data_IF_433879442602
#
_entry.id   IF_433879442602
#
_cell.length_a   1.000
_cell.length_b   1.000
_cell.length_c   1.000
_cell.angle_alpha   90.00
_cell.angle_beta   90.00
_cell.angle_gamma   90.00
#
_symmetry.space_group_name_H-M   'P 1'
#
loop_
_entity.id
_entity.type
_entity.pdbx_description
1 polymer ?
#
# COMPACT_ATOMS: atom_id res chain seq x y z
N UNK A 1 44.84 -30.75 4.91
CA UNK A 1 44.54 -29.82 5.96
C UNK A 1 43.24 -28.44 5.93
N UNK A 2 42.23 -28.49 6.81
CA UNK A 2 40.78 -27.77 6.41
C UNK A 2 41.65 -26.08 6.61
N UNK A 3 41.00 -25.87 6.00
CA UNK A 3 41.40 -24.37 5.81
C UNK A 3 40.94 -23.68 7.58
N UNK A 4 41.83 -23.21 7.64
CA UNK A 4 41.84 -22.13 8.92
C UNK A 4 40.71 -20.98 8.81
N UNK A 5 39.73 -21.13 8.96
CA UNK A 5 39.07 -19.68 9.09
C UNK A 5 38.45 -19.55 10.39
N UNK A 6 38.99 -18.36 10.28
CA UNK A 6 38.70 -17.99 12.12
C UNK A 6 37.30 -17.87 12.64
N UNK A 7 36.94 -17.82 13.86
CA UNK A 7 35.66 -17.94 14.59
C UNK A 7 35.43 -16.36 14.01
N UNK A 8 34.24 -15.87 13.64
CA UNK A 8 33.61 -14.51 13.26
C UNK A 8 33.42 -13.83 14.77
N UNK A 9 33.97 -12.84 15.12
CA UNK A 9 34.12 -11.78 16.17
C UNK A 9 33.32 -10.44 16.02
N UNK A 10 32.06 -10.95 16.62
CA UNK A 10 31.69 -9.36 17.08
C UNK A 10 31.84 -8.55 18.09
N UNK A 11 32.48 -7.40 18.02
CA UNK A 11 32.38 -6.07 18.96
C UNK A 11 32.28 -5.10 18.25
N UNK A 12 31.98 -4.23 19.12
CA UNK A 12 31.32 -2.60 18.83
C UNK A 12 31.07 -1.93 20.31
N UNK A 13 30.21 -0.43 19.83
CA UNK A 13 30.18 -0.12 20.84
C UNK A 13 28.49 1.21 20.84
N UNK A 14 27.44 1.57 21.48
CA UNK A 14 26.48 2.26 21.01
C UNK A 14 27.13 3.81 20.40
N UNK A 15 28.24 4.17 20.55
CA UNK A 15 29.05 5.21 19.80
C UNK A 15 29.40 4.84 18.79
N UNK A 16 30.54 3.91 18.36
CA UNK A 16 31.01 3.96 17.43
C UNK A 16 29.95 2.64 16.56
N UNK A 17 29.10 1.87 16.80
CA UNK A 17 28.43 1.09 16.30
C UNK A 17 29.12 -0.46 16.35
N UNK A 18 28.52 -1.21 15.93
CA UNK A 18 28.54 -2.54 16.19
C UNK A 18 29.16 -3.40 15.21
N UNK A 19 30.00 -3.96 14.98
CA UNK A 19 30.69 -4.95 13.79
C UNK A 19 30.84 -6.70 13.75
N UNK A 20 30.42 -7.17 13.15
CA UNK A 20 30.74 -8.52 12.79
C UNK A 20 31.96 -8.94 11.85
N UNK A 21 33.38 -9.58 12.54
CA UNK A 21 33.96 -9.32 11.59
C UNK A 21 34.38 -10.43 11.27
N UNK A 22 35.07 -11.05 10.23
CA UNK A 22 35.66 -12.46 9.93
C UNK A 22 36.88 -12.52 9.21
N UNK A 23 37.74 -12.77 10.36
CA UNK A 23 39.40 -12.65 9.87
C UNK A 23 39.51 -14.44 9.03
N UNK A 24 40.38 -13.90 8.04
CA UNK A 24 40.99 -15.14 7.06
C UNK A 24 42.37 -15.12 6.48
N UNK A 25 42.81 -16.00 6.28
CA UNK A 25 44.42 -16.37 5.60
C UNK A 25 44.31 -16.36 3.99
N UNK A 26 44.86 -15.53 3.32
CA UNK A 26 44.94 -16.02 2.03
C UNK A 26 46.69 -16.54 1.83
N UNK A 27 46.64 -17.76 0.91
CA UNK A 27 48.37 -18.31 0.75
C UNK A 27 48.70 -16.93 -0.21
N UNK A 28 49.83 -16.68 -0.40
CA UNK A 28 50.27 -15.77 -1.16
C UNK A 28 51.97 -16.10 -1.08
N UNK A 29 52.52 -16.21 -2.00
CA UNK A 29 54.11 -17.18 -2.51
C UNK A 29 54.55 -15.71 -1.78
N UNK A 30 54.67 -14.66 -2.36
CA UNK A 30 55.29 -13.69 -2.28
C UNK A 30 55.73 -13.01 -0.76
N UNK A 31 54.62 -12.87 0.14
CA UNK A 31 54.48 -12.73 1.36
C UNK A 31 55.23 -13.47 2.01
N UNK A 32 55.92 -13.12 3.79
CA UNK A 32 56.51 -12.91 4.46
C UNK A 32 55.80 -14.15 5.46
N UNK A 33 56.09 -15.54 5.14
CA UNK A 33 55.17 -16.53 6.48
C UNK A 33 54.16 -16.91 5.08
N UNK A 34 54.49 -16.96 3.54
CA UNK A 34 53.68 -17.78 2.63
C UNK A 34 52.23 -17.51 2.68
N UNK A 35 51.58 -16.53 3.76
CA UNK A 35 50.11 -16.05 3.84
C UNK A 35 50.39 -14.55 4.47
N UNK A 36 48.85 -14.13 3.74
CA UNK A 36 48.35 -12.45 4.08
C UNK A 36 47.17 -12.68 4.54
N UNK A 37 47.11 -11.76 5.89
CA UNK A 37 45.26 -11.59 6.74
C UNK A 37 44.42 -10.77 5.72
N UNK A 38 43.54 -11.09 5.91
CA UNK A 38 42.37 -10.33 5.55
C UNK A 38 41.36 -10.20 6.64
N UNK A 39 40.57 -9.49 6.24
CA UNK A 39 38.94 -9.58 7.18
C UNK A 39 37.98 -9.08 6.25
N UNK A 40 36.66 -9.56 6.60
CA UNK A 40 35.33 -9.35 5.85
C UNK A 40 34.45 -8.75 6.97
N UNK A 41 34.28 -7.50 7.05
CA UNK A 41 33.72 -6.80 7.79
C UNK A 41 31.88 -6.49 7.82
N UNK A 42 30.94 -6.66 8.62
CA UNK A 42 29.77 -6.08 8.60
C UNK A 42 29.43 -4.93 9.13
N UNK A 43 29.08 -4.08 9.04
CA UNK A 43 29.33 -2.74 9.86
C UNK A 43 27.29 -2.82 10.43
N UNK A 44 26.91 -2.30 11.80
CA UNK A 44 25.73 -2.12 12.02
C UNK A 44 25.36 -1.16 13.23
N UNK A 45 24.75 0.29 13.20
CA UNK A 45 24.46 0.53 14.43
C UNK A 45 23.54 -0.19 15.46
N UNK A 46 23.05 -0.79 15.18
CA UNK A 46 21.91 -1.90 15.92
C UNK A 46 22.45 -2.84 16.57
N UNK A 47 22.86 -3.41 17.38
CA UNK A 47 23.65 -4.46 18.46
C UNK A 47 22.39 -5.67 17.98
N UNK A 48 20.79 -5.52 17.86
CA UNK A 48 20.06 -6.13 18.28
C UNK A 48 19.61 -6.82 16.71
N UNK A 49 19.54 -6.10 15.96
CA UNK A 49 19.29 -6.04 14.32
C UNK A 49 20.53 -7.14 13.81
N UNK A 50 22.06 -6.76 14.38
CA UNK A 50 23.10 -7.59 13.98
C UNK A 50 23.05 -8.60 14.62
N UNK A 51 22.81 -9.34 16.09
CA UNK A 51 22.27 -10.54 17.04
C UNK A 51 21.92 -11.49 16.02
N UNK A 52 20.47 -10.96 15.49
CA UNK A 52 19.33 -11.45 14.62
C UNK A 52 20.18 -12.17 13.48
N UNK A 53 20.56 -11.37 12.68
CA UNK A 53 21.60 -11.90 11.25
C UNK A 53 22.70 -12.70 11.55
N UNK A 54 23.08 -12.43 12.83
CA UNK A 54 24.92 -13.23 12.97
C UNK A 54 24.60 -14.49 12.17
N UNK A 55 24.02 -15.38 12.51
CA UNK A 55 23.97 -16.80 11.67
C UNK A 55 23.78 -17.08 10.26
N UNK A 56 23.21 -15.70 9.42
CA UNK A 56 23.08 -15.74 8.10
C UNK A 56 24.31 -15.16 7.59
N UNK A 57 24.39 -13.93 8.34
CA UNK A 57 25.81 -12.76 7.69
C UNK A 57 26.82 -14.15 7.79
N UNK A 58 27.15 -14.73 8.99
CA UNK A 58 28.65 -15.60 9.39
C UNK A 58 28.64 -16.87 8.53
N UNK A 59 27.11 -17.62 7.96
CA UNK A 59 27.87 -18.71 6.83
C UNK A 59 27.94 -17.70 5.31
N UNK A 60 27.37 -16.44 4.93
CA UNK A 60 27.64 -15.92 4.00
C UNK A 60 28.66 -15.69 3.69
N UNK A 61 29.52 -14.89 4.75
CA UNK A 61 30.73 -14.60 4.96
C UNK A 61 31.71 -15.49 4.91
N UNK A 62 31.63 -16.87 5.39
CA UNK A 62 32.10 -17.65 5.28
C UNK A 62 32.96 -18.58 3.95
N UNK A 63 31.26 -18.44 3.25
CA UNK A 63 31.73 -19.06 2.08
C UNK A 63 32.00 -17.85 0.88
N UNK A 64 32.00 -16.70 0.98
CA UNK A 64 33.02 -15.62 0.30
C UNK A 64 34.58 -15.39 0.84
N UNK A 65 34.35 -16.44 1.80
CA UNK A 65 36.26 -16.58 2.60
C UNK A 65 36.60 -17.95 1.19
N UNK A 66 35.69 -18.37 1.54
CA UNK A 66 35.97 -19.53 1.22
C UNK A 66 36.11 -19.63 -0.14
N UNK A 67 35.59 -19.27 -0.81
CA UNK A 67 35.86 -18.53 -2.86
C UNK A 67 36.71 -18.07 -2.90
N UNK A 68 37.27 -16.75 -1.86
CA UNK A 68 38.54 -16.35 -1.95
C UNK A 68 39.81 -17.09 -1.43
N UNK A 69 39.51 -17.79 -0.88
CA UNK A 69 40.65 -19.00 -0.25
C UNK A 69 41.25 -19.93 -1.12
N UNK A 70 40.31 -20.20 -1.55
CA UNK A 70 40.25 -21.41 -2.73
C UNK A 70 41.00 -20.67 -4.26
N UNK A 71 40.71 -19.39 -4.50
CA UNK A 71 41.24 -18.60 -5.74
C UNK A 71 43.08 -18.43 -5.81
N UNK A 72 43.24 -17.74 -4.48
CA UNK A 72 44.25 -17.80 -4.05
C UNK A 72 45.16 -19.16 -3.48
N UNK A 73 44.64 -20.17 -3.64
CA UNK A 73 45.63 -21.53 -2.98
C UNK A 73 45.88 -22.12 -4.26
N UNK A 74 45.05 -21.87 -5.76
CA UNK A 74 45.08 -22.18 -7.27
C UNK A 74 46.44 -21.33 -7.75
N UNK A 75 46.36 -20.00 -7.18
CA UNK A 75 47.76 -18.96 -7.81
C UNK A 75 48.53 -19.39 -6.75
N UNK A 76 48.56 -19.79 -5.91
CA UNK A 76 49.69 -20.23 -4.82
C UNK A 76 50.72 -21.04 -5.52
N UNK A 77 49.48 -22.57 -5.64
CA UNK A 77 50.50 -23.65 -6.63
C UNK A 77 50.80 -23.80 -7.65
N UNK A 78 50.40 -22.33 -8.74
CA UNK A 78 50.59 -22.20 -9.91
C UNK A 78 51.76 -21.66 -9.78
N UNK A 79 51.93 -20.47 -9.11
CA UNK A 79 53.28 -19.47 -8.59
C UNK A 79 54.58 -20.31 -8.48
N UNK A 80 53.95 -21.31 -7.84
CA UNK A 80 55.06 -22.41 -7.17
C UNK A 80 55.72 -23.68 -7.83
N UNK A 81 54.75 -24.24 -8.84
CA UNK A 81 55.17 -25.07 -10.08
C UNK A 81 55.95 -24.39 -10.89
N UNK A 82 55.97 -22.62 -11.21
CA UNK A 82 56.86 -22.31 -12.17
C UNK A 82 58.32 -21.74 -11.38
N UNK A 83 58.33 -21.94 -10.11
CA UNK A 83 60.02 -21.74 -9.32
C UNK A 83 60.57 -23.26 -9.27
N UNK A 84 59.77 -24.20 -9.49
CA UNK A 84 60.37 -25.53 -9.48
C UNK A 84 60.82 -25.96 -10.74
N UNK A 85 60.57 -25.54 -11.73
CA UNK A 85 60.62 -25.73 -13.43
C UNK A 85 61.71 -24.74 -13.55
N UNK A 86 61.71 -23.78 -13.12
CA UNK A 86 62.77 -22.71 -13.14
C UNK A 86 64.55 -23.46 -12.67
N UNK A 87 64.01 -23.27 -11.56
CA UNK A 87 65.15 -24.16 -10.55
C UNK A 87 65.78 -25.93 -11.59
N UNK A 88 65.24 -26.32 -12.20
CA UNK A 88 65.65 -27.56 -12.62
C UNK A 88 66.35 -27.39 -13.98
N UNK A 89 66.19 -26.49 -14.78
CA UNK A 89 66.79 -25.94 -16.24
C UNK A 89 67.45 -25.01 -16.19
N UNK A 90 68.25 -24.86 -14.75
CA UNK A 90 68.94 -23.21 -14.65
C UNK A 90 70.32 -23.86 -13.88
N UNK A 91 70.94 -24.07 -14.74
CA UNK A 91 72.66 -24.14 -14.63
C UNK A 91 73.01 -23.78 -12.98
N UNK A 92 74.17 -24.90 -12.31
CA UNK A 92 74.81 -24.36 -11.14
C UNK A 92 75.28 -22.56 -11.01
N UNK A 93 74.61 -22.29 -10.38
CA UNK A 93 75.64 -20.97 -10.15
C UNK A 93 74.59 -20.82 -8.60
N UNK A 94 75.38 -20.63 -7.60
CA UNK A 94 75.12 -19.56 -6.64
C UNK A 94 74.30 -20.54 -5.45
N UNK A 95 74.66 -21.65 -5.10
CA UNK A 95 74.34 -21.81 -3.54
C UNK A 95 75.08 -20.85 -2.89
N UNK A 96 74.38 -20.29 -1.41
CA UNK A 96 74.55 -19.41 -0.27
C UNK A 96 74.32 -17.97 -0.90
N UNK A 97 74.18 -17.22 -0.02
CA UNK A 97 73.11 -15.95 0.28
C UNK A 97 71.75 -15.92 0.28
N UNK A 98 70.69 -16.50 0.44
CA UNK A 98 69.64 -16.06 0.65
C UNK A 98 68.89 -15.84 1.95
N UNK A 99 69.40 -15.87 2.72
CA UNK A 99 68.88 -16.09 3.88
C UNK A 99 68.86 -14.89 4.51
N UNK A 100 67.96 -13.97 4.12
CA UNK A 100 67.18 -12.36 4.78
C UNK A 100 67.52 -11.70 3.98
N UNK A 101 67.77 -11.51 2.51
CA UNK A 101 67.68 -9.91 2.11
C UNK A 101 66.11 -10.29 1.18
N UNK A 102 65.16 -9.44 0.96
CA UNK A 102 63.98 -9.37 0.04
C UNK A 102 65.08 -9.02 -1.27
N UNK A 103 64.54 -9.50 -2.85
CA UNK A 103 65.39 -8.21 -3.84
C UNK A 103 64.66 -7.23 -4.00
N UNK A 104 65.37 -6.12 -4.05
CA UNK A 104 65.08 -4.61 -4.12
C UNK A 104 63.94 -4.23 -4.86
N UNK A 105 63.47 -4.50 -5.67
CA UNK A 105 61.99 -4.33 -6.89
C UNK A 105 60.88 -5.24 -5.93
N UNK A 106 60.43 -5.70 -5.38
CA UNK A 106 59.33 -6.27 -4.52
C UNK A 106 58.16 -5.24 -4.34
N UNK A 107 57.58 -4.93 -4.62
CA UNK A 107 56.02 -3.92 -3.83
C UNK A 107 56.00 -4.16 -2.79
N UNK A 108 55.84 -3.87 -1.10
CA UNK A 108 55.47 -4.66 0.02
C UNK A 108 54.19 -5.09 0.37
N UNK A 109 53.52 -4.81 -0.81
CA UNK A 109 51.86 -4.96 -0.91
C UNK A 109 51.16 -5.21 -2.21
N UNK A 110 50.54 -6.79 -2.63
CA UNK A 110 50.39 -7.32 -3.58
C UNK A 110 49.06 -7.22 -3.86
N UNK A 111 48.40 -6.78 -4.96
CA UNK A 111 46.92 -5.85 -4.79
C UNK A 111 45.93 -7.54 -4.53
N UNK A 112 45.16 -7.70 -4.19
CA UNK A 112 43.73 -8.71 -4.04
C UNK A 112 43.81 -9.67 -5.36
N UNK A 113 43.59 -8.83 -6.12
CA UNK A 113 43.14 -9.26 -7.57
C UNK A 113 44.58 -9.90 -8.26
N UNK A 114 45.99 -9.56 -7.69
CA UNK A 114 46.91 -10.01 -8.29
C UNK A 114 47.13 -11.58 -7.54
N UNK A 115 46.83 -11.53 -6.09
CA UNK A 115 47.28 -13.03 -5.09
C UNK A 115 45.86 -13.74 -5.77
N UNK A 116 44.46 -13.31 -6.55
CA UNK A 116 43.55 -14.32 -6.46
C UNK A 116 43.88 -14.76 -7.93
N UNK A 117 44.78 -13.87 -8.52
CA UNK A 117 44.82 -14.14 -10.25
C UNK A 117 43.72 -13.33 -10.82
N UNK A 118 42.26 -12.87 -10.59
CA UNK A 118 41.26 -12.02 -11.18
C UNK A 118 40.88 -10.77 -11.30
N UNK A 119 41.25 -10.49 -12.23
CA UNK A 119 40.91 -8.94 -12.08
C UNK A 119 39.92 -8.16 -12.48
N UNK A 120 38.92 -9.75 -11.98
CA UNK A 120 37.32 -8.80 -12.10
C UNK A 120 36.85 -8.94 -10.46
N UNK A 121 37.71 -9.40 -9.29
CA UNK A 121 37.48 -10.25 -8.41
C UNK A 121 37.16 -8.85 -7.52
N UNK A 122 37.21 -7.95 -7.78
CA UNK A 122 36.49 -6.16 -7.10
C UNK A 122 35.42 -5.96 -7.07
N UNK A 123 34.66 -6.85 -8.82
CA UNK A 123 33.53 -6.60 -9.25
C UNK A 123 32.61 -7.72 -8.42
N UNK A 124 33.22 -8.76 -8.11
CA UNK A 124 32.70 -9.98 -7.63
C UNK A 124 32.15 -9.57 -5.88
N UNK A 125 33.67 -9.12 -5.24
CA UNK A 125 33.12 -9.16 -4.29
C UNK A 125 32.46 -7.74 -4.24
N UNK A 126 32.31 -6.69 -4.67
CA UNK A 126 31.13 -5.55 -4.77
C UNK A 126 29.81 -6.24 -4.86
N UNK A 127 29.23 -7.17 -6.17
CA UNK A 127 28.20 -8.01 -6.31
C UNK A 127 27.68 -8.45 -4.76
N UNK A 128 28.92 -8.90 -4.06
CA UNK A 128 28.62 -9.99 -3.23
C UNK A 128 27.91 -9.31 -2.00
N UNK A 129 28.73 -7.95 -1.10
CA UNK A 129 28.62 -6.83 -0.36
C UNK A 129 27.30 -6.30 -0.97
N UNK A 130 26.71 -6.24 -1.90
CA UNK A 130 25.41 -5.67 -2.86
C UNK A 130 24.01 -6.87 -2.30
N UNK A 131 24.42 -7.89 -2.31
CA UNK A 131 23.34 -8.86 -2.18
C UNK A 131 23.39 -9.49 -1.11
N UNK A 132 24.16 -9.41 -0.18
CA UNK A 132 24.35 -9.52 1.25
C UNK A 132 23.76 -8.42 1.62
N UNK A 133 23.88 -7.14 1.73
CA UNK A 133 22.99 -5.88 1.96
C UNK A 133 21.62 -6.28 1.89
N UNK A 134 21.19 -6.50 0.48
CA UNK A 134 19.67 -6.97 0.14
C UNK A 134 18.85 -8.04 1.11
N UNK A 135 19.86 -8.51 1.22
CA UNK A 135 19.26 -9.95 1.70
C UNK A 135 19.41 -9.81 3.10
N UNK A 136 20.61 -9.06 4.11
CA UNK A 136 19.84 -8.50 5.39
C UNK A 136 18.55 -7.49 5.45
N UNK A 137 18.46 -7.09 4.80
CA UNK A 137 17.39 -6.11 4.88
C UNK A 137 15.90 -7.30 4.45
N UNK A 138 16.12 -8.16 3.62
CA UNK A 138 14.93 -8.85 3.31
C UNK A 138 14.95 -9.54 4.45
N UNK A 139 15.60 -10.35 5.03
CA UNK A 139 15.32 -11.38 6.22
C UNK A 139 14.44 -10.96 7.18
N UNK A 140 14.18 -9.84 7.67
CA UNK A 140 13.42 -9.56 8.67
C UNK A 140 12.16 -8.90 7.83
N UNK A 141 11.46 -9.64 7.71
CA UNK A 141 9.93 -9.18 7.37
C UNK A 141 8.93 -9.40 7.95
N UNK A 142 8.37 -8.24 9.41
CA UNK A 142 7.25 -8.23 9.79
C UNK A 142 5.89 -8.13 8.93
N UNK A 143 4.74 -9.28 9.36
CA UNK A 143 3.59 -9.51 8.88
C UNK A 143 2.83 -9.01 9.63
N UNK A 144 2.56 -7.37 9.80
CA UNK A 144 1.30 -6.61 10.32
C UNK A 144 -0.10 -7.41 9.77
N UNK A 145 -0.91 -7.69 10.26
CA UNK A 145 -2.46 -8.28 10.39
C UNK A 145 -2.96 -6.79 10.65
N UNK A 146 -3.64 -6.18 9.43
CA UNK A 146 -4.60 -5.47 10.11
C UNK A 146 -6.00 -5.76 10.38
N UNK A 147 -6.85 -4.95 11.07
CA UNK A 147 -8.02 -5.26 11.39
C UNK A 147 -8.49 -5.51 9.83
N UNK A 148 -10.11 -6.23 10.51
CA UNK A 148 -10.95 -6.56 9.28
C UNK A 148 -11.51 -5.73 8.67
N UNK A 149 -11.31 -5.32 7.84
CA UNK A 149 -11.65 -3.83 6.78
C UNK A 149 -13.28 -3.62 7.23
N UNK A 150 -13.88 -2.66 7.74
CA UNK A 150 -15.31 -2.37 7.85
C UNK A 150 -16.31 -2.29 6.39
N UNK A 151 -17.47 -2.79 6.73
CA UNK A 151 -18.67 -2.84 5.82
C UNK A 151 -18.51 -1.66 5.13
N UNK A 152 -18.33 -0.63 5.23
CA UNK A 152 -17.97 0.64 4.43
C UNK A 152 -17.16 0.48 3.03
N UNK A 153 -16.45 0.29 4.08
CA UNK A 153 -14.13 0.13 2.90
C UNK A 153 -14.71 -1.22 2.05
N UNK A 154 -15.89 -2.59 2.71
CA UNK A 154 -15.96 -3.38 1.29
C UNK A 154 -16.77 -2.87 0.55
N UNK A 155 -17.58 -2.09 0.79
CA UNK A 155 -18.92 -1.99 0.22
C UNK A 155 -18.30 -1.14 -1.14
N UNK A 156 -17.38 0.45 -0.55
CA UNK A 156 -16.52 1.15 -1.38
C UNK A 156 -15.94 0.35 -2.33
N UNK A 157 -14.83 -0.54 -2.20
CA UNK A 157 -13.78 -1.70 -3.03
C UNK A 157 -14.49 -2.19 -4.01
N UNK A 158 -16.10 -2.92 -3.36
CA UNK A 158 -17.22 -3.56 -4.49
C UNK A 158 -17.28 -2.62 -5.40
N UNK A 159 -17.74 -1.36 -5.35
CA UNK A 159 -18.26 -0.11 -6.05
C UNK A 159 -17.34 -0.09 -7.05
N UNK A 160 -16.16 0.30 -5.97
CA UNK A 160 -15.13 0.80 -7.28
C UNK A 160 -14.74 -0.42 -8.22
N UNK A 161 -14.74 -1.81 -7.91
CA UNK A 161 -14.52 -2.61 -8.83
C UNK A 161 -15.08 -3.32 -9.84
N UNK A 162 -16.87 -3.02 -9.43
CA UNK A 162 -17.65 -2.23 -10.90
C UNK A 162 -17.45 -1.49 -11.97
N UNK A 163 -16.99 -0.37 -11.45
CA UNK A 163 -16.64 0.72 -12.34
C UNK A 163 -15.19 0.69 -12.86
N UNK A 164 -14.75 -0.38 -12.27
CA UNK A 164 -12.75 -0.99 -12.97
C UNK A 164 -13.21 -2.10 -14.30
N UNK A 165 -14.46 -2.46 -13.96
CA UNK A 165 -14.74 -3.49 -14.69
C UNK A 165 -15.51 -3.56 -16.24
N UNK A 166 -16.75 -2.01 -15.60
CA UNK A 166 -17.35 -1.60 -16.67
C UNK A 166 -16.54 -0.83 -17.32
N UNK A 167 -15.27 -0.13 -17.16
CA UNK A 167 -14.47 0.58 -17.95
C UNK A 167 -13.64 -0.85 -19.21
N UNK A 168 -13.50 -2.02 -18.38
CA UNK A 168 -12.71 -3.02 -18.99
C UNK A 168 -13.48 -3.25 -20.05
N UNK A 169 -15.10 -3.43 -19.81
CA UNK A 169 -15.88 -3.78 -20.28
C UNK A 169 -16.07 -3.47 -21.84
N UNK A 170 -15.01 -2.28 -22.37
CA UNK A 170 -14.98 -1.50 -23.51
C UNK A 170 -13.67 -2.76 -24.25
N UNK A 171 -13.07 -3.05 -23.20
CA UNK A 171 -11.60 -3.80 -23.79
C UNK A 171 -11.53 -5.08 -23.19
N UNK A 172 -12.27 -6.29 -23.48
CA UNK A 172 -11.67 -8.05 -23.83
C UNK A 172 -11.72 -7.96 -21.87
N UNK A 173 -13.04 -9.14 -21.85
CA UNK A 173 -12.39 -10.20 -21.07
C UNK A 173 -11.80 -10.53 -20.75
N UNK A 174 -11.03 -10.57 -19.68
CA UNK A 174 -10.06 -11.58 -18.95
C UNK A 174 -10.75 -12.20 -17.41
N UNK A 175 -11.73 -12.74 -16.74
CA UNK A 175 -11.61 -13.46 -15.79
C UNK A 175 -10.76 -14.11 -15.17
N UNK A 176 -10.15 -13.42 -14.00
CA UNK A 176 -9.02 -14.04 -12.87
C UNK A 176 -9.97 -14.04 -12.07
N UNK A 177 -10.25 -15.43 -11.76
CA UNK A 177 -11.00 -16.09 -10.35
C UNK A 177 -9.52 -16.19 -9.74
N UNK A 178 -9.54 -15.36 -8.55
CA UNK A 178 -8.63 -15.31 -7.32
C UNK A 178 -8.84 -16.76 -6.59
N UNK A 179 -7.33 -17.68 -6.74
CA UNK A 179 -7.26 -18.20 -5.72
C UNK A 179 -6.50 -17.56 -5.01
N UNK A 180 -6.79 -18.13 -3.78
CA UNK A 180 -6.05 -17.87 -2.48
C UNK A 180 -5.06 -19.22 -2.73
N UNK A 181 -4.00 -18.42 -2.58
CA UNK A 181 -2.83 -19.41 -2.49
C UNK A 181 -2.16 -18.64 -1.02
N UNK A 182 -2.21 -19.48 -0.53
CA UNK A 182 -1.73 -19.28 0.95
C UNK A 182 -0.08 -19.55 0.62
N UNK A 183 0.50 -18.15 0.70
CA UNK A 183 2.14 -18.54 0.43
C UNK A 183 2.77 -19.03 1.13
N UNK A 184 3.48 -20.42 1.53
CA UNK A 184 3.88 -20.93 2.29
C UNK A 184 5.10 -20.07 2.63
N UNK A 185 5.95 -20.64 4.04
CA UNK A 185 7.10 -19.78 4.19
C UNK A 185 8.12 -20.02 3.69
N UNK A 186 9.02 -19.08 3.16
CA UNK A 186 10.58 -19.36 2.11
C UNK A 186 11.29 -20.39 3.15
N UNK A 187 11.75 -21.09 3.07
CA UNK A 187 12.34 -21.34 4.20
C UNK A 187 13.81 -20.86 3.96
N UNK A 188 15.03 -20.39 4.52
CA UNK A 188 15.87 -19.78 4.40
C UNK A 188 16.70 -20.50 3.83
N UNK A 189 16.89 -21.85 3.85
CA UNK A 189 17.89 -22.87 3.74
C UNK A 189 17.93 -23.10 1.97
N UNK A 190 17.43 -23.16 1.33
CA UNK A 190 17.26 -22.96 0.21
C UNK A 190 18.83 -22.28 -0.50
N UNK A 191 18.16 -21.21 -0.25
CA UNK A 191 19.33 -19.90 -0.81
C UNK A 191 20.54 -20.23 -0.55
N UNK A 192 20.98 -21.13 0.22
CA UNK A 192 22.59 -21.57 0.40
C UNK A 192 23.05 -22.20 -0.41
N UNK A 193 22.39 -23.42 -0.79
CA UNK A 193 23.06 -24.17 -1.96
C UNK A 193 22.66 -23.61 -3.06
N UNK A 194 22.05 -22.39 -3.56
CA UNK A 194 22.22 -21.43 -4.87
C UNK A 194 23.68 -20.56 -4.84
N UNK A 195 24.53 -20.49 -3.91
CA UNK A 195 25.27 -20.07 -3.94
C UNK A 195 26.96 -20.78 -3.68
N UNK A 196 26.64 -22.37 -3.78
CA UNK A 196 28.03 -23.39 -3.88
C UNK A 196 27.63 -23.50 -5.37
N UNK A 197 26.92 -23.56 -6.10
CA UNK A 197 27.04 -23.82 -7.62
C UNK A 197 26.86 -22.71 -8.73
N UNK A 198 27.09 -21.71 -8.37
CA UNK A 198 27.53 -20.27 -8.88
C UNK A 198 28.87 -19.72 -8.93
N UNK A 199 29.53 -20.17 -7.40
CA UNK A 199 30.96 -19.77 -7.40
C UNK A 199 31.66 -20.49 -7.93
N UNK A 200 31.68 -22.08 -7.68
CA UNK A 200 32.69 -23.14 -8.14
C UNK A 200 33.01 -23.58 -9.92
N UNK A 201 32.39 -23.21 -11.03
CA UNK A 201 31.90 -23.27 -11.98
C UNK A 201 32.91 -22.34 -12.90
N UNK A 202 34.34 -22.73 -12.94
CA UNK A 202 35.15 -21.93 -14.19
C UNK A 202 35.38 -23.34 -14.85
N UNK A 203 34.76 -23.21 -16.47
CA UNK A 203 35.42 -22.11 -17.38
C UNK A 203 34.80 -22.12 -18.83
N UNK A 204 33.42 -21.33 -18.82
CA UNK A 204 32.88 -20.80 -19.87
C UNK A 204 31.56 -20.10 -19.91
N UNK A 205 31.12 -19.52 -18.61
CA UNK A 205 29.74 -19.16 -18.65
C UNK A 205 30.24 -17.87 -17.71
N UNK A 206 30.71 -16.81 -18.87
CA UNK A 206 30.62 -15.58 -18.47
C UNK A 206 29.39 -15.01 -18.61
N UNK A 207 28.57 -14.55 -17.85
CA UNK A 207 27.77 -13.59 -18.23
C UNK A 207 26.11 -13.97 -16.46
N UNK A 208 25.83 -15.14 -15.66
CA UNK A 208 25.35 -14.84 -15.16
C UNK A 208 24.59 -14.47 -13.86
N UNK A 209 25.70 -13.90 -13.16
CA UNK A 209 25.24 -12.64 -11.91
C UNK A 209 25.13 -11.03 -12.15
N UNK A 210 25.02 -10.98 -13.58
CA UNK A 210 24.97 -9.50 -13.80
C UNK A 210 23.25 -9.70 -14.49
N UNK A 211 22.64 -10.92 -15.23
CA UNK A 211 21.32 -11.11 -15.62
C UNK A 211 20.42 -10.61 -14.94
N UNK A 212 20.52 -11.42 -14.15
CA UNK A 212 19.37 -12.07 -12.81
C UNK A 212 19.20 -10.75 -12.20
N UNK A 213 20.26 -9.53 -11.92
CA UNK A 213 19.76 -8.66 -11.08
C UNK A 213 19.52 -7.52 -11.75
N UNK A 214 19.35 -7.16 -12.87
CA UNK A 214 19.05 -5.91 -13.64
C UNK A 214 18.02 -6.42 -14.29
N UNK A 215 17.63 -7.63 -14.39
CA UNK A 215 16.12 -8.54 -15.34
C UNK A 215 14.83 -8.12 -14.38
N UNK A 216 15.28 -7.29 -13.19
CA UNK A 216 14.07 -6.83 -12.73
C UNK A 216 13.31 -5.12 -12.54
N UNK A 217 13.89 -4.59 -13.30
CA UNK A 217 13.86 -3.12 -13.51
C UNK A 217 13.18 -2.15 -14.46
N UNK A 218 12.57 -3.49 -15.23
CA UNK A 218 11.54 -3.26 -16.31
C UNK A 218 10.04 -3.02 -16.15
N UNK A 219 9.97 -3.22 -14.70
CA UNK A 219 8.76 -3.85 -14.16
C UNK A 219 8.02 -1.85 -13.43
N UNK A 220 8.79 -0.95 -13.32
CA UNK A 220 8.43 0.42 -12.35
C UNK A 220 8.46 1.79 -13.32
N UNK A 221 8.35 1.31 -14.76
CA UNK A 221 7.70 2.60 -15.27
C UNK A 221 6.76 2.73 -16.48
N UNK A 222 5.97 2.41 -16.28
CA UNK A 222 4.58 2.81 -17.04
C UNK A 222 3.22 2.82 -16.38
N UNK A 223 3.04 3.99 -16.06
CA UNK A 223 1.71 4.59 -15.98
C UNK A 223 2.01 6.13 -15.53
N UNK A 224 2.59 7.16 -16.23
CA UNK A 224 1.82 8.05 -16.40
C UNK A 224 1.70 8.71 -18.22
N UNK A 225 0.49 8.52 -18.64
CA UNK A 225 -0.55 9.36 -19.73
C UNK A 225 -1.29 9.69 -19.38
N UNK A 226 -1.96 10.93 -18.93
CA UNK A 226 -2.71 11.58 -19.46
C UNK A 226 -4.07 11.56 -20.34
N UNK A 227 -4.97 11.61 -19.80
CA UNK A 227 -6.45 11.99 -20.17
C UNK A 227 -7.05 13.11 -19.51
N UNK A 228 -7.37 14.37 -19.31
CA UNK A 228 -8.50 14.74 -20.13
C UNK A 228 -9.90 14.77 -19.40
N UNK A 229 -10.19 15.60 -18.78
CA UNK A 229 -11.21 16.32 -17.61
C UNK A 229 -12.58 15.99 -18.84
N UNK A 230 -13.70 14.98 -18.97
CA UNK A 230 -14.76 15.30 -19.51
C UNK A 230 -15.15 14.82 -18.03
N UNK A 231 -16.66 15.66 -17.49
CA UNK A 231 -17.18 15.73 -16.30
C UNK A 231 -18.11 14.51 -16.12
N UNK A 232 -17.53 13.48 -15.74
CA UNK A 232 -18.53 11.93 -15.19
C UNK A 232 -18.94 12.71 -14.28
N UNK A 233 -20.68 11.87 -14.52
CA UNK A 233 -21.61 12.32 -13.37
C UNK A 233 -21.64 11.54 -11.92
N UNK A 234 -20.40 10.36 -11.50
CA UNK A 234 -19.73 10.06 -10.34
C UNK A 234 -19.08 10.53 -9.99
N UNK A 235 -18.04 11.73 -10.69
CA UNK A 235 -16.94 12.91 -9.71
C UNK A 235 -17.79 13.62 -8.83
N UNK A 236 -19.04 13.86 -8.94
CA UNK A 236 -19.89 14.85 -8.06
C UNK A 236 -19.98 14.07 -6.85
N UNK A 237 -20.10 12.44 -6.94
CA UNK A 237 -20.47 12.08 -5.12
C UNK A 237 -19.67 11.72 -4.62
N UNK A 238 -18.02 12.40 -4.75
CA UNK A 238 -16.63 11.93 -3.73
C UNK A 238 -16.32 13.17 -3.67
N UNK A 239 -16.81 14.52 -3.95
CA UNK A 239 -16.44 15.65 -3.45
C UNK A 239 -16.96 16.45 -1.76
N UNK A 240 -16.55 15.05 -1.10
CA UNK A 240 -17.58 15.67 0.19
C UNK A 240 -16.84 16.04 1.88
N UNK A 241 -15.41 16.49 1.29
CA UNK A 241 -14.65 16.91 2.29
C UNK A 241 -14.93 18.39 2.13
N UNK A 242 -15.33 19.71 1.64
CA UNK A 242 -15.20 20.83 1.41
C UNK A 242 -16.76 21.43 2.20
N UNK A 243 -17.56 21.22 1.70
CA UNK A 243 -18.82 21.56 2.23
C UNK A 243 -19.42 20.69 3.09
N UNK A 244 -18.87 19.98 3.79
CA UNK A 244 -19.64 19.08 5.00
C UNK A 244 -20.53 19.90 6.21
N UNK A 245 -19.60 21.53 6.30
CA UNK A 245 -20.25 22.30 7.37
C UNK A 245 -21.23 23.02 6.87
N UNK A 246 -21.26 23.17 5.74
CA UNK A 246 -22.51 24.68 5.05
C UNK A 246 -23.97 23.32 4.63
N UNK A 247 -23.20 21.54 4.74
CA UNK A 247 -24.74 20.68 4.21
C UNK A 247 -25.31 20.86 6.03
N UNK A 248 -24.57 20.46 6.86
CA UNK A 248 -24.92 20.53 8.50
C UNK A 248 -25.69 21.72 8.68
N UNK A 249 -25.37 22.87 8.15
CA UNK A 249 -25.61 24.21 8.72
C UNK A 249 -27.29 24.09 7.85
N UNK A 250 -27.14 23.75 6.95
CA UNK A 250 -28.31 23.45 6.00
C UNK A 250 -29.23 22.57 6.79
N UNK A 251 -29.06 21.45 7.04
CA UNK A 251 -29.60 20.68 7.86
C UNK A 251 -30.38 21.04 8.59
N UNK A 252 -29.70 21.52 9.87
CA UNK A 252 -30.36 22.18 11.44
C UNK A 252 -31.00 23.36 10.77
N UNK A 253 -30.88 24.32 9.83
CA UNK A 253 -32.12 25.04 8.82
C UNK A 253 -33.59 24.45 8.82
N UNK A 254 -33.22 23.31 7.86
CA UNK A 254 -34.29 22.23 7.66
C UNK A 254 -34.76 21.69 9.16
N UNK A 255 -34.03 21.25 9.50
CA UNK A 255 -34.63 21.54 10.96
C UNK A 255 -35.52 21.93 11.70
N UNK A 256 -34.80 23.38 12.14
CA UNK A 256 -36.06 24.20 12.56
C UNK A 256 -36.87 24.90 11.95
N UNK A 257 -36.77 24.89 10.09
CA UNK A 257 -38.09 25.37 9.59
C UNK A 257 -38.92 24.16 9.60
N UNK A 258 -39.02 22.83 9.74
CA UNK A 258 -39.94 21.79 10.02
C UNK A 258 -41.00 22.21 10.86
N UNK A 259 -40.51 22.75 11.98
CA UNK A 259 -40.88 23.37 13.24
C UNK A 259 -41.63 22.34 14.31
N UNK A 260 -41.62 20.95 13.76
CA UNK A 260 -42.54 20.13 14.19
C UNK A 260 -41.29 18.35 14.28
N UNK A 261 -41.04 18.28 15.20
CA UNK A 261 -40.18 17.02 15.67
C UNK A 261 -41.00 15.54 15.31
N UNK A 262 -42.43 15.38 15.24
CA UNK A 262 -42.81 14.57 14.66
C UNK A 262 -42.67 14.09 13.37
N UNK A 263 -42.75 15.50 12.45
CA UNK A 263 -42.47 15.52 10.71
C UNK A 263 -41.53 15.03 10.49
N UNK A 264 -40.14 15.30 11.38
CA UNK A 264 -38.57 15.28 11.09
C UNK A 264 -38.24 13.53 11.56
N UNK A 265 -38.89 13.25 12.59
CA UNK A 265 -39.50 11.70 13.05
C UNK A 265 -40.05 10.85 12.00
N UNK A 266 -40.80 11.42 11.08
CA UNK A 266 -41.70 10.47 10.52
C UNK A 266 -40.43 10.22 9.29
N UNK A 267 -40.15 11.75 8.87
CA UNK A 267 -38.91 11.50 7.43
C UNK A 267 -37.91 10.46 7.73
N UNK A 268 -37.15 10.74 8.67
CA UNK A 268 -36.16 9.65 9.54
C UNK A 268 -36.51 8.37 9.51
N UNK A 269 -37.38 7.78 9.98
CA UNK A 269 -37.93 6.64 10.44
C UNK A 269 -38.09 6.50 9.09
N UNK A 270 -39.07 6.78 8.21
CA UNK A 270 -39.15 6.12 6.19
C UNK A 270 -37.93 6.12 5.91
N UNK A 271 -37.23 6.82 5.88
CA UNK A 271 -34.98 6.79 5.77
C UNK A 271 -34.78 5.71 5.80
N UNK A 272 -34.76 5.62 7.02
CA UNK A 272 -34.08 4.60 7.98
C UNK A 272 -34.37 3.36 7.48
N UNK A 273 -35.76 3.23 7.03
CA UNK A 273 -36.45 2.05 6.71
C UNK A 273 -35.65 1.53 5.00
N UNK A 274 -35.57 2.66 4.77
CA UNK A 274 -35.28 2.69 3.14
C UNK A 274 -36.73 2.86 2.22
N UNK A 275 -37.61 3.42 2.58
CA UNK A 275 -38.49 4.23 1.77
C UNK A 275 -38.37 5.37 1.02
N UNK A 276 -39.24 5.88 -0.20
CA UNK A 276 -38.84 6.61 -1.02
C UNK A 276 -38.56 7.88 -0.20
N UNK A 277 -37.39 8.66 0.21
CA UNK A 277 -37.48 10.09 0.02
C UNK A 277 -37.52 11.09 -1.03
N UNK A 278 -38.68 11.91 -1.90
CA UNK A 278 -38.85 12.79 -2.84
C UNK A 278 -38.08 14.35 -1.90
N UNK A 279 -37.61 14.86 -2.63
CA UNK A 279 -37.40 16.49 -2.32
C UNK A 279 -37.86 16.75 -3.66
N UNK A 280 -38.75 17.80 -3.10
CA UNK A 280 -39.32 18.64 -4.93
C UNK A 280 -38.68 19.84 -3.98
N UNK A 281 -37.87 20.01 -5.14
CA UNK A 281 -37.34 21.98 -4.74
C UNK A 281 -37.15 22.94 -5.95
N UNK A 282 -37.84 24.17 -5.59
CA UNK A 282 -37.52 25.37 -6.51
C UNK A 282 -36.53 25.80 -6.98
N UNK A 283 -36.05 25.87 -8.15
CA UNK A 283 -34.66 26.44 -8.30
C UNK A 283 -35.09 27.61 -9.05
N UNK A 284 -35.34 28.74 -8.13
CA UNK A 284 -35.27 29.73 -8.66
C UNK A 284 -33.31 30.52 -9.11
N UNK A 285 -32.29 30.38 -8.34
CA UNK A 285 -31.30 30.87 -8.56
C UNK A 285 -30.21 29.62 -8.27
N UNK A 286 -30.28 28.69 -8.92
CA UNK A 286 -28.96 27.32 -9.36
C UNK A 286 -28.90 26.91 -8.17
N UNK A 287 -29.33 27.23 -6.53
CA UNK A 287 -29.50 26.53 -5.25
C UNK A 287 -28.92 25.00 -5.73
N UNK A 288 -28.27 24.56 -7.26
CA UNK A 288 -28.56 22.94 -6.67
C UNK A 288 -27.93 22.16 -5.79
N UNK A 289 -26.35 23.14 -5.33
CA UNK A 289 -25.41 22.53 -4.65
C UNK A 289 -25.97 22.62 -3.31
N UNK A 290 -26.82 23.56 -2.86
CA UNK A 290 -27.46 23.25 -1.58
C UNK A 290 -28.50 22.16 -1.07
N UNK A 291 -29.17 21.72 -2.33
CA UNK A 291 -29.80 20.49 -2.48
C UNK A 291 -28.96 19.10 -2.02
N UNK A 292 -27.95 19.53 -3.00
CA UNK A 292 -26.92 18.41 -2.89
C UNK A 292 -26.19 18.26 -1.55
N UNK A 293 -25.87 19.43 -0.68
CA UNK A 293 -25.35 19.32 0.32
C UNK A 293 -26.13 18.91 1.59
N UNK A 294 -27.49 19.00 1.30
CA UNK A 294 -28.76 18.21 2.20
C UNK A 294 -29.02 17.20 1.81
N UNK A 295 -28.82 16.07 0.38
CA UNK A 295 -28.86 14.73 0.30
C UNK A 295 -28.03 14.56 0.83
N UNK A 296 -26.58 15.31 0.82
CA UNK A 296 -25.42 14.62 1.56
C UNK A 296 -25.45 14.28 2.87
N UNK A 297 -26.35 15.05 4.01
CA UNK A 297 -26.55 14.98 5.27
C UNK A 297 -27.17 13.28 5.22
N UNK A 298 -28.42 13.45 4.83
CA UNK A 298 -28.97 12.65 4.80
C UNK A 298 -28.48 11.29 4.02
N UNK A 299 -27.29 11.09 3.15
CA UNK A 299 -26.42 9.86 2.89
C UNK A 299 -25.96 9.34 4.18
N UNK A 300 -25.57 10.33 4.77
CA UNK A 300 -24.96 10.42 6.37
C UNK A 300 -25.44 9.86 7.18
N UNK A 301 -26.57 9.56 6.98
CA UNK A 301 -27.78 8.70 8.14
C UNK A 301 -28.01 7.01 7.89
N UNK A 302 -27.61 7.22 7.06
CA UNK A 302 -27.52 5.50 6.07
C UNK A 302 -25.85 5.04 6.05
N UNK A 303 -26.35 3.23 5.92
CA UNK A 303 -24.60 2.79 5.08
C UNK A 303 -24.82 2.87 3.72
N UNK A 304 -23.40 2.87 3.05
CA UNK A 304 -23.03 3.79 1.57
C UNK A 304 -23.90 2.52 0.89
N UNK A 305 -24.31 1.64 0.70
CA UNK A 305 -24.84 0.42 0.13
C UNK A 305 -26.27 0.50 0.44
N UNK A 306 -27.23 1.21 1.35
CA UNK A 306 -28.79 1.71 0.58
C UNK A 306 -28.89 2.92 0.87
N UNK A 307 -28.06 3.80 0.10
CA UNK A 307 -28.27 4.89 -0.63
C UNK A 307 -27.65 4.87 -2.55
N UNK A 308 -29.10 5.50 -2.73
CA UNK A 308 -29.35 5.43 -4.28
C UNK A 308 -29.69 7.09 -4.36
N UNK A 309 -28.97 7.69 -5.03
CA UNK A 309 -29.37 9.00 -5.01
C UNK A 309 -29.88 9.08 -6.64
N UNK A 310 -30.71 9.96 -6.86
CA UNK A 310 -30.78 9.99 -8.43
C UNK A 310 -31.79 11.76 -8.37
N UNK A 311 -30.71 12.67 -9.41
CA UNK A 311 -31.23 14.20 -10.09
C UNK A 311 -32.04 13.96 -11.07
N UNK A 312 -33.13 13.68 -10.91
CA UNK A 312 -34.73 14.30 -11.95
C UNK A 312 -34.52 15.11 -12.92
N UNK A 313 -33.29 14.78 -14.09
CA UNK A 313 -32.65 16.08 -14.33
C UNK A 313 -33.65 16.31 -16.32
N UNK A 314 -34.29 15.36 -16.57
CA UNK A 314 -35.86 14.97 -17.65
C UNK A 314 -35.48 13.37 -17.87
N UNK A 315 -35.44 12.40 -17.36
CA UNK A 315 -35.53 10.89 -17.53
C UNK A 315 -36.17 10.53 -16.59
N UNK A 316 -36.90 8.99 -16.59
CA UNK A 316 -37.76 8.43 -15.52
C UNK A 316 -36.88 8.27 -14.59
N UNK A 317 -37.13 8.37 -13.30
CA UNK A 317 -35.99 8.00 -12.11
C UNK A 317 -36.59 6.82 -12.23
N UNK A 318 -35.41 5.73 -12.29
CA UNK A 318 -35.71 3.97 -12.07
C UNK A 318 -36.35 3.99 -10.80
N UNK A 319 -36.93 2.95 -10.20
CA UNK A 319 -37.36 2.51 -9.18
C UNK A 319 -36.62 2.14 -7.93
N UNK A 320 -35.02 1.91 -8.47
CA UNK A 320 -33.86 1.66 -7.41
C UNK A 320 -33.48 3.09 -6.37
N UNK A 321 -33.82 4.16 -6.38
CA UNK A 321 -33.67 5.33 -6.08
C UNK A 321 -34.52 5.22 -4.63
N UNK A 322 -33.56 5.68 -3.97
CA UNK A 322 -34.39 5.71 -2.48
C UNK A 322 -34.45 7.00 -2.42
N UNK A 323 -33.47 8.35 -2.00
CA UNK A 323 -33.70 9.64 -2.83
C UNK A 323 -34.00 10.37 -4.19
N UNK A 324 -34.64 11.09 -4.25
CA UNK A 324 -35.14 11.40 -5.90
C UNK A 324 -35.30 12.96 -5.22
N UNK A 325 -34.17 13.55 -6.05
CA UNK A 325 -34.22 15.30 -6.28
C UNK A 325 -34.69 15.56 -7.25
N UNK A 326 -36.16 16.24 -7.22
CA UNK A 326 -36.70 17.18 -8.15
C UNK A 326 -37.12 18.49 -8.51
N UNK A 327 -36.56 19.00 -9.23
CA UNK A 327 -36.56 20.47 -9.55
C UNK A 327 -38.12 20.53 -10.02
N UNK A 328 -39.10 21.66 -9.36
CA UNK A 328 -40.22 22.31 -9.98
C UNK A 328 -40.42 22.69 -10.69
N UNK A 329 -39.07 23.75 -11.25
CA UNK A 329 -39.41 24.56 -12.35
C UNK A 329 -39.68 23.62 -13.77
N UNK A 330 -38.94 22.62 -13.76
CA UNK A 330 -38.74 21.72 -14.85
C UNK A 330 -39.90 21.18 -15.94
N UNK A 331 -40.42 21.65 -16.64
CA UNK A 331 -41.53 21.22 -17.20
C UNK A 331 -42.13 20.16 -17.64
N UNK A 332 -42.20 18.80 -16.79
CA UNK A 332 -42.19 17.67 -17.07
C UNK A 332 -43.30 17.25 -17.87
N UNK A 333 -42.82 16.16 -19.34
CA UNK A 333 -44.06 15.64 -20.57
C UNK A 333 -45.01 15.31 -19.21
N UNK A 334 -45.72 15.34 -19.76
CA UNK A 334 -47.31 14.73 -18.86
C UNK A 334 -47.32 13.28 -18.21
N UNK A 335 -46.38 11.78 -19.58
CA UNK A 335 -46.23 10.49 -19.21
C UNK A 335 -45.29 10.65 -18.12
N UNK A 336 -44.39 11.66 -17.94
CA UNK A 336 -43.21 11.64 -16.63
C UNK A 336 -43.98 11.94 -15.36
N UNK A 337 -44.85 12.97 -15.47
CA UNK A 337 -46.06 13.20 -14.21
C UNK A 337 -46.69 12.19 -14.00
N UNK A 338 -47.49 11.46 -14.88
CA UNK A 338 -47.94 10.51 -14.33
C UNK A 338 -47.33 9.22 -14.48
N UNK A 339 -46.49 8.61 -14.42
CA UNK A 339 -45.70 7.65 -13.84
C UNK A 339 -44.95 7.83 -12.36
N UNK A 340 -44.19 9.22 -12.27
CA UNK A 340 -43.72 9.25 -10.75
C UNK A 340 -45.16 9.87 -9.79
N UNK A 341 -46.54 10.58 -10.60
CA UNK A 341 -47.45 10.53 -9.68
C UNK A 341 -48.09 9.04 -9.27
N UNK A 342 -48.42 8.06 -10.32
CA UNK A 342 -48.91 6.56 -9.52
C UNK A 342 -47.69 6.02 -8.66
N UNK A 343 -46.42 6.40 -8.73
CA UNK A 343 -45.80 5.92 -7.74
C UNK A 343 -45.84 6.87 -6.41
N UNK A 344 -46.06 8.30 -6.76
CA UNK A 344 -46.34 8.99 -5.60
C UNK A 344 -47.57 8.37 -4.84
N UNK A 345 -48.60 7.83 -5.25
CA UNK A 345 -49.64 6.91 -4.64
C UNK A 345 -49.38 5.49 -3.44
N UNK A 346 -47.75 5.19 -4.11
CA UNK A 346 -48.03 4.12 -3.05
C UNK A 346 -47.30 4.66 -1.42
N UNK A 347 -47.83 3.72 -0.94
CA UNK A 347 -47.95 4.30 0.63
C UNK A 347 -46.20 4.21 1.32
N UNK A 348 -45.56 3.98 0.28
CA UNK A 348 -44.18 3.88 0.40
C UNK A 348 -42.76 5.27 0.40
N UNK A 349 -43.41 6.32 0.16
CA UNK A 349 -43.33 7.31 -0.95
C UNK A 349 -43.05 8.78 0.21
N UNK A 350 -42.29 9.13 0.70
CA UNK A 350 -42.39 10.56 1.30
C UNK A 350 -41.80 11.63 0.72
N UNK A 351 -43.08 12.62 0.55
CA UNK A 351 -42.87 13.93 0.19
C UNK A 351 -42.53 15.05 0.51
N UNK A 352 -41.22 15.52 0.55
CA UNK A 352 -40.56 16.69 0.93
C UNK A 352 -40.85 17.99 -0.39
N UNK A 353 -41.63 18.79 0.63
CA UNK A 353 -41.47 20.33 -0.62
C UNK A 353 -40.29 21.01 -0.07
N UNK A 354 -39.18 21.39 -0.47
CA UNK A 354 -38.16 22.80 -0.13
C UNK A 354 -38.62 23.80 -0.93
N UNK A 355 -38.68 25.12 -0.38
CA UNK A 355 -38.58 26.00 -1.30
C UNK A 355 -37.65 27.16 -0.73
N UNK A 356 -37.02 26.97 -1.68
CA UNK A 356 -35.57 28.39 -1.62
C UNK A 356 -35.75 29.55 -2.48
N UNK A 357 -35.44 30.47 -1.45
CA UNK A 357 -35.54 32.13 -1.75
C UNK A 357 -34.33 32.78 -2.45
N UNK A 358 -33.80 33.67 -2.76
CA UNK A 358 -32.79 34.17 -2.95
C UNK A 358 -32.33 34.99 -2.66
N UNK A 359 -32.51 35.87 -1.20
CA UNK A 359 -32.01 37.02 -0.65
C UNK A 359 -31.37 36.46 0.17
N UNK A 360 -31.08 35.29 1.13
CA UNK A 360 -30.26 35.28 2.33
C UNK A 360 -29.67 33.66 2.10
N UNK A 361 -29.37 32.75 1.51
CA UNK A 361 -28.93 31.21 0.85
C UNK A 361 -30.01 30.39 2.40
N UNK A 362 -31.00 31.11 2.65
CA UNK A 362 -31.72 30.84 3.75
C UNK A 362 -33.23 29.73 3.02
N UNK A 363 -33.10 28.37 3.60
CA UNK A 363 -34.49 27.76 3.38
C UNK A 363 -35.87 28.56 3.89
N UNK A 364 -36.24 28.80 3.60
CA UNK A 364 -37.68 30.01 3.54
C UNK A 364 -38.89 28.74 4.13
N UNK A 365 -39.36 28.25 3.08
CA UNK A 365 -40.56 26.95 3.76
C UNK A 365 -40.08 25.42 3.19
N UNK A 366 -40.09 24.62 4.22
CA UNK A 366 -40.19 23.17 4.63
C UNK A 366 -41.75 23.26 4.29
N UNK A 367 -42.33 22.52 3.47
CA UNK A 367 -43.71 21.61 3.70
C UNK A 367 -43.58 20.19 3.09
N UNK A 368 -44.43 19.68 4.36
CA UNK A 368 -44.74 18.08 4.11
C UNK A 368 -45.78 17.69 3.23
N UNK A 369 -45.46 17.04 1.98
CA UNK A 369 -46.58 17.36 1.14
C UNK A 369 -47.77 15.75 1.53
N UNK A 370 -46.71 14.90 2.34
CA UNK A 370 -46.90 13.31 2.67
C UNK A 370 -48.02 13.49 3.32
N UNK A 371 -49.36 12.25 3.80
CA UNK A 371 -50.10 12.25 4.81
C UNK A 371 -49.60 11.99 6.15
N UNK A 372 -49.27 13.27 7.40
CA UNK A 372 -48.84 12.37 8.63
C UNK A 372 -49.32 11.51 9.04
N UNK A 373 -48.75 10.29 9.84
CA UNK A 373 -49.28 8.74 10.20
C UNK A 373 -49.95 8.89 10.56
N UNK A 374 -50.88 8.11 10.88
CA UNK A 374 -51.97 7.33 12.10
C UNK A 374 -51.56 7.19 13.16
N UNK A 375 -52.31 7.26 14.14
CA UNK A 375 -51.82 7.20 15.65
C UNK A 375 -50.47 5.40 15.97
N UNK A 376 -50.40 4.96 15.21
CA UNK A 376 -49.69 4.14 15.60
C UNK A 376 -48.42 3.80 14.87
N UNK A 377 -48.02 4.53 14.37
CA UNK A 377 -46.15 5.16 14.43
C UNK A 377 -45.48 5.23 15.73
N UNK A 378 -45.78 4.70 16.64
CA UNK A 378 -45.12 5.08 18.27
C UNK A 378 -44.14 4.81 17.73
N UNK A 379 -43.48 3.65 17.57
CA UNK A 379 -42.22 2.61 18.07
C UNK A 379 -41.19 2.96 16.71
N UNK A 380 -40.59 4.30 16.70
CA UNK A 380 -39.51 4.85 15.84
C UNK A 380 -38.42 3.36 16.52
N UNK A 381 -37.28 3.41 15.64
CA UNK A 381 -36.13 2.76 15.70
C UNK A 381 -35.08 3.11 17.15
N UNK A 382 -34.83 2.36 17.87
CA UNK A 382 -33.73 3.68 18.41
C UNK A 382 -32.41 4.28 18.19
N UNK A 383 -32.51 3.77 16.96
CA UNK A 383 -31.28 4.58 15.99
C UNK A 383 -31.93 5.87 15.83
N UNK A 384 -33.12 6.00 15.18
CA UNK A 384 -33.89 7.15 14.85
C UNK A 384 -34.27 7.90 16.32
N UNK A 385 -34.23 7.40 17.43
CA UNK A 385 -34.34 8.34 18.16
C UNK A 385 -33.14 9.22 18.57
N UNK A 386 -32.36 8.36 18.52
CA UNK A 386 -30.73 9.08 18.95
C UNK A 386 -30.24 10.04 18.12
N UNK A 387 -30.48 9.91 16.58
CA UNK A 387 -30.54 10.52 15.79
C UNK A 387 -31.45 11.74 16.25
N UNK A 388 -32.66 12.00 16.59
CA UNK A 388 -33.53 12.74 16.73
C UNK A 388 -33.11 13.86 18.31
N UNK A 389 -32.70 12.81 19.02
CA UNK A 389 -32.09 13.82 20.31
C UNK A 389 -30.80 14.61 19.67
N UNK A 390 -30.04 13.72 18.92
CA UNK A 390 -28.71 14.58 18.87
C UNK A 390 -29.14 16.13 17.84
N UNK A 391 -29.64 16.00 16.76
CA UNK A 391 -30.50 17.24 16.14
C UNK A 391 -31.11 17.94 17.18
N UNK A 392 -31.86 17.77 18.37
CA UNK A 392 -32.24 18.55 19.21
C UNK A 392 -31.36 19.49 19.99
N UNK A 393 -30.19 18.65 20.19
CA UNK A 393 -29.19 19.33 21.03
C UNK A 393 -28.34 20.39 20.39
N UNK A 394 -28.50 21.72 20.37
CA UNK A 394 -27.81 22.51 19.34
C UNK A 394 -26.31 22.83 20.08
N UNK A 395 -25.90 22.07 21.18
CA UNK A 395 -24.57 21.83 21.49
C UNK A 395 -23.50 20.87 21.21
N UNK A 396 -23.74 20.63 20.40
CA UNK A 396 -22.65 19.06 19.25
C UNK A 396 -22.05 20.14 18.26
N UNK A 397 -20.69 19.97 18.55
CA UNK A 397 -20.18 20.44 17.00
C UNK A 397 -20.21 19.12 15.88
N UNK A 398 -20.64 19.82 14.79
CA UNK A 398 -20.48 18.86 13.47
C UNK A 398 -19.94 17.58 13.50
N UNK A 399 -18.30 17.18 13.92
CA UNK A 399 -17.90 16.90 13.93
C UNK A 399 -18.38 15.68 15.23
N UNK A 400 -18.18 16.21 16.24
CA UNK A 400 -18.95 15.04 17.34
C UNK A 400 -20.53 14.21 16.43
N UNK A 401 -21.21 15.23 15.90
CA UNK A 401 -22.23 14.68 15.23
C UNK A 401 -22.10 13.44 14.19
N UNK A 402 -21.15 13.63 13.36
CA UNK A 402 -20.72 12.72 12.32
C UNK A 402 -20.07 11.77 13.23
N UNK A 403 -18.89 12.04 14.33
CA UNK A 403 -18.58 10.68 15.13
C UNK A 403 -20.08 9.50 15.64
N UNK A 404 -20.67 10.59 16.16
CA UNK A 404 -21.43 9.35 16.50
C UNK A 404 -22.53 8.43 15.50
N UNK A 405 -22.68 9.39 14.74
CA UNK A 405 -23.76 8.85 13.78
C UNK A 405 -23.34 7.45 13.27
N UNK A 406 -21.74 7.62 13.04
CA UNK A 406 -20.99 6.56 12.37
C UNK A 406 -20.77 5.37 13.48
N UNK A 407 -20.64 5.78 14.65
CA UNK A 407 -20.67 4.92 15.64
C UNK A 407 -22.11 3.94 16.07
N UNK A 408 -23.25 5.19 15.96
CA UNK A 408 -24.47 4.52 15.56
C UNK A 408 -24.77 3.32 14.59
N UNK A 409 -24.60 3.64 13.28
CA UNK A 409 -24.68 3.05 12.23
C UNK A 409 -24.32 1.35 12.60
N UNK A 410 -22.59 1.58 12.96
CA UNK A 410 -22.15 0.19 13.08
C UNK A 410 -22.77 -0.85 14.42
N UNK A 411 -23.76 0.08 15.15
CA UNK A 411 -24.33 -0.92 15.92
C UNK A 411 -25.96 -0.64 15.38
N UNK A 412 -26.32 -0.61 14.73
CA UNK A 412 -27.98 -0.77 13.49
C UNK A 412 -27.44 -1.78 12.53
N UNK A 413 -26.33 -2.30 11.83
CA UNK A 413 -26.25 -2.99 11.20
C UNK A 413 -25.86 -4.10 11.95
N UNK A 414 -25.95 -4.34 12.95
CA UNK A 414 -25.72 -5.30 13.90
C UNK A 414 -26.70 -6.11 14.75
#
# INVERSE_FOLDING_TARGET
KSVEVDAPVMFGDDESGYCLSLAFSCKDFHARGSQRLYSLCYLCNNKYHLLSLMKLLTECLRHAVYWLQYDANQTYEQEGRIKLNTHLNGSLATITTYVFRPPPTVPLQRMLSDIVHDSKVTYRIHALFVWLLRIANTAIRETLFDALPTEEQTTKLERKDVLNDEEVTSSLVKRRRTTIVSKSVINCAENSVLLSSTLTNNSECQSYLAGSLYSSFDAYHQNENFLQEEDDFDSLQYHYSSNSREAFKLYELFIKKLNNAKYLQHILHNWVIGNRLIIKYTNRTDNKDLVRALASVFRLLLPDGCFNLIEVTNKIAPCTANLVLFDTDLVLTKDVLSSITEDFNDSNSIIVKIILDDIDDNLRVVKLESVPPSRSEIHAPTYVKTILGLTTDNTLDDEAFESIIMHNKIKYLK
#
